data_IF_344164359550
#
_entry.id   IF_344164359550
#
_cell.length_a   1.000
_cell.length_b   1.000
_cell.length_c   1.000
_cell.angle_alpha   90.00
_cell.angle_beta   90.00
_cell.angle_gamma   90.00
#
_symmetry.space_group_name_H-M   'P 1'
#
loop_
_entity.id
_entity.type
_entity.pdbx_description
1 polymer ?
#
# COMPACT_ATOMS: atom_id res chain seq x y z
N UNK A 1 4.66 -47.63 -42.31
CA UNK A 1 5.34 -48.05 -41.44
C UNK A 1 4.73 -47.55 -40.32
N UNK A 2 4.27 -48.27 -39.43
CA UNK A 2 2.83 -48.23 -38.67
C UNK A 2 4.18 -48.54 -36.99
N UNK A 3 4.42 -47.06 -36.25
CA UNK A 3 4.90 -46.74 -35.23
C UNK A 3 3.92 -47.57 -33.91
N UNK A 4 4.51 -49.27 -33.58
CA UNK A 4 4.34 -49.92 -32.78
C UNK A 4 5.07 -48.74 -31.69
N UNK A 5 4.10 -47.96 -30.80
CA UNK A 5 4.66 -47.78 -29.58
C UNK A 5 4.94 -48.74 -28.16
N UNK A 6 5.83 -48.95 -27.69
CA UNK A 6 6.57 -49.78 -26.75
C UNK A 6 5.14 -50.00 -25.88
N UNK A 7 4.97 -51.00 -25.36
CA UNK A 7 3.66 -50.87 -24.20
C UNK A 7 4.59 -50.21 -23.08
N UNK A 8 5.69 -50.58 -22.45
CA UNK A 8 6.34 -49.66 -21.77
C UNK A 8 6.15 -47.93 -21.94
N UNK A 9 6.55 -47.37 -22.50
CA UNK A 9 6.27 -45.92 -23.63
C UNK A 9 4.62 -45.44 -23.08
N UNK A 10 3.91 -46.31 -23.42
CA UNK A 10 2.34 -46.05 -22.97
C UNK A 10 2.17 -45.90 -21.44
N UNK A 11 2.86 -47.05 -20.96
CA UNK A 11 2.73 -46.64 -19.05
C UNK A 11 3.65 -45.71 -18.67
N UNK A 12 4.86 -45.78 -19.08
CA UNK A 12 5.10 -44.65 -18.39
C UNK A 12 4.32 -43.39 -18.65
N UNK A 13 3.80 -43.16 -19.39
CA UNK A 13 3.07 -42.08 -20.17
C UNK A 13 1.91 -41.94 -19.12
N UNK A 14 1.29 -43.13 -18.82
CA UNK A 14 -0.37 -43.06 -18.11
C UNK A 14 0.53 -42.83 -16.28
N UNK A 15 1.19 -43.29 -16.33
CA UNK A 15 1.99 -42.67 -14.71
C UNK A 15 2.33 -41.78 -14.58
N UNK A 16 2.46 -41.15 -15.70
CA UNK A 16 3.11 -39.41 -15.28
C UNK A 16 1.84 -38.19 -15.44
N UNK A 17 0.88 -39.02 -16.14
CA UNK A 17 -0.16 -38.24 -16.11
C UNK A 17 -1.34 -38.28 -14.73
N UNK A 18 -0.73 -39.53 -14.04
CA UNK A 18 -1.47 -39.72 -12.78
C UNK A 18 -0.42 -39.10 -11.85
N UNK A 19 0.70 -38.47 -11.71
CA UNK A 19 1.70 -38.19 -10.98
C UNK A 19 1.08 -36.37 -11.11
N UNK A 20 0.94 -35.93 -12.51
CA UNK A 20 0.45 -34.76 -12.65
C UNK A 20 -0.92 -34.27 -11.72
N UNK A 21 -1.99 -35.42 -11.75
CA UNK A 21 -2.78 -35.21 -11.56
C UNK A 21 -3.20 -34.86 -10.03
N UNK A 22 -2.08 -35.74 -9.38
CA UNK A 22 -2.40 -36.04 -7.52
C UNK A 22 -1.51 -34.70 -7.37
N UNK A 23 -0.31 -33.64 -7.57
CA UNK A 23 0.08 -32.77 -7.14
C UNK A 23 -0.70 -31.86 -7.33
N UNK A 24 -1.70 -31.14 -8.52
CA UNK A 24 -3.06 -30.19 -8.56
C UNK A 24 -3.86 -30.38 -7.38
N UNK A 25 -4.10 -31.69 -6.84
CA UNK A 25 -5.47 -31.69 -6.12
C UNK A 25 -4.56 -31.67 -4.43
N UNK A 26 -3.38 -31.82 -3.97
CA UNK A 26 -3.25 -31.39 -2.82
C UNK A 26 -2.96 -29.74 -2.51
N UNK A 27 -3.75 -29.03 -2.56
CA UNK A 27 -4.03 -27.89 -2.34
C UNK A 27 -4.29 -27.60 -0.72
N UNK A 28 -2.81 -27.21 0.12
CA UNK A 28 -2.53 -27.11 1.70
C UNK A 28 -3.72 -26.18 2.15
N UNK A 29 -4.52 -26.26 3.28
CA UNK A 29 -5.64 -25.63 4.01
C UNK A 29 -4.98 -24.58 4.23
N UNK A 30 -6.23 -23.51 4.09
CA UNK A 30 -6.06 -22.14 4.42
C UNK A 30 -5.70 -21.87 6.24
N UNK A 31 -4.29 -21.12 6.03
CA UNK A 31 -3.97 -20.67 7.21
C UNK A 31 -4.83 -20.08 7.58
N UNK A 32 -6.16 -19.89 8.78
CA UNK A 32 -6.24 -19.23 9.61
C UNK A 32 -5.77 -18.10 9.85
N UNK A 33 -5.55 -16.97 9.10
CA UNK A 33 -5.10 -15.72 9.62
C UNK A 33 -6.23 -14.98 10.93
N UNK A 34 -5.92 -14.75 12.29
CA UNK A 34 -7.04 -13.99 12.75
C UNK A 34 -7.40 -13.28 12.65
N UNK A 35 -8.24 -13.49 11.81
CA UNK A 35 -9.72 -11.89 11.33
C UNK A 35 -9.32 -11.06 12.91
N UNK A 36 -8.77 -10.56 12.43
CA UNK A 36 -8.58 -8.60 12.84
C UNK A 36 -9.68 -8.35 12.53
N UNK A 37 -10.50 -7.64 13.93
CA UNK A 37 -12.01 -6.98 13.29
C UNK A 37 -11.94 -5.98 11.99
N UNK A 38 -12.22 -6.24 11.24
CA UNK A 38 -12.74 -5.01 10.24
C UNK A 38 -12.80 -3.52 10.49
N UNK A 39 -11.31 -2.99 10.26
CA UNK A 39 -11.22 -1.59 10.62
C UNK A 39 -12.08 -1.19 9.41
N UNK A 40 -13.24 -0.48 10.41
CA UNK A 40 -14.07 0.72 9.39
C UNK A 40 -13.41 1.83 9.48
N UNK A 41 -12.77 1.87 8.52
CA UNK A 41 -12.38 2.83 7.67
C UNK A 41 -13.58 4.68 8.09
N UNK A 42 -13.36 5.60 8.92
CA UNK A 42 -13.92 6.12 8.40
C UNK A 42 -14.66 6.93 6.99
N UNK A 43 -15.86 7.14 6.55
CA UNK A 43 -15.97 7.40 5.42
C UNK A 43 -15.27 8.68 5.32
N UNK A 44 -14.42 9.18 4.39
CA UNK A 44 -14.24 10.23 3.57
C UNK A 44 -14.75 11.52 3.58
N UNK A 45 -14.76 12.28 4.96
CA UNK A 45 -15.64 13.59 4.90
C UNK A 45 -15.33 14.44 3.82
N UNK A 46 -16.25 14.88 3.36
CA UNK A 46 -16.19 16.06 2.02
C UNK A 46 -15.54 17.05 2.68
N UNK A 47 -15.61 17.63 3.52
CA UNK A 47 -14.70 18.83 4.18
C UNK A 47 -13.87 18.46 4.23
N UNK A 48 -12.98 17.30 5.02
CA UNK A 48 -12.15 16.75 4.79
C UNK A 48 -11.28 16.23 3.82
N UNK A 49 -12.21 16.17 2.38
CA UNK A 49 -11.33 15.91 1.18
C UNK A 49 -10.94 17.28 0.64
N UNK A 50 -11.42 18.40 0.88
CA UNK A 50 -10.77 19.74 0.33
C UNK A 50 -10.06 20.39 1.36
N UNK A 51 -9.77 19.93 2.45
CA UNK A 51 -8.43 19.78 3.40
C UNK A 51 -7.67 19.24 3.06
N UNK A 52 -7.74 18.34 2.31
CA UNK A 52 -6.47 17.56 1.83
C UNK A 52 -6.29 17.67 0.80
N UNK A 53 -7.00 18.16 -0.52
CA UNK A 53 -6.39 19.07 -2.15
C UNK A 53 -5.82 20.31 -1.02
N UNK A 54 -6.13 21.18 -0.65
CA UNK A 54 -5.49 22.07 -0.09
C UNK A 54 -3.76 21.74 0.31
N UNK A 55 -3.91 20.89 1.08
CA UNK A 55 -2.67 20.16 1.75
C UNK A 55 -1.78 19.96 -0.06
N UNK A 56 -1.82 19.13 -0.27
CA UNK A 56 -1.99 18.31 -1.62
C UNK A 56 -0.78 19.38 -2.44
N UNK A 57 -1.84 20.35 -2.98
CA UNK A 57 -1.28 21.59 -3.88
C UNK A 57 -0.24 22.54 -3.30
N UNK A 58 -0.55 22.50 -2.13
CA UNK A 58 0.73 23.53 -1.10
C UNK A 58 1.86 22.38 -1.11
N UNK A 59 2.01 20.90 -0.94
CA UNK A 59 3.36 20.17 -0.66
C UNK A 59 3.62 20.18 -2.27
N UNK A 60 3.03 20.18 -3.43
CA UNK A 60 3.63 19.74 -4.36
C UNK A 60 4.60 20.91 -5.10
N UNK A 61 4.27 21.92 -4.63
CA UNK A 61 4.90 22.54 -4.53
C UNK A 61 6.06 23.67 -4.06
N UNK A 62 6.45 22.41 -2.90
CA UNK A 62 7.82 22.37 -2.21
C UNK A 62 8.68 22.23 -2.95
N UNK A 63 10.14 22.60 -2.71
CA UNK A 63 11.19 22.40 -3.75
C UNK A 63 11.49 20.95 -3.57
N UNK A 64 12.35 20.21 -4.27
CA UNK A 64 12.44 18.50 -4.48
C UNK A 64 11.21 17.61 -4.44
N UNK A 65 9.73 17.92 -4.07
CA UNK A 65 8.67 17.37 -4.28
C UNK A 65 8.00 17.58 -5.93
N UNK A 66 7.99 16.02 -5.89
CA UNK A 66 7.50 15.44 -7.01
C UNK A 66 6.00 16.02 -7.47
N UNK A 67 5.69 14.89 -6.32
CA UNK A 67 4.08 14.63 -6.14
C UNK A 67 3.67 14.90 -4.93
N UNK A 68 2.66 14.92 -4.60
CA UNK A 68 1.95 14.29 -3.43
C UNK A 68 0.42 13.48 -2.97
N UNK A 69 1.00 12.77 -2.31
CA UNK A 69 -1.17 12.45 -1.89
C UNK A 69 -1.59 12.55 -0.52
N UNK A 70 -2.27 13.22 -0.16
CA UNK A 70 -3.06 13.33 0.65
C UNK A 70 -4.23 12.54 1.37
N UNK A 71 -4.40 11.93 2.23
CA UNK A 71 -5.12 11.00 3.22
C UNK A 71 -5.56 11.52 3.95
N UNK A 72 -6.71 12.15 4.68
CA UNK A 72 -7.52 12.67 5.62
C UNK A 72 -8.95 11.92 6.49
N UNK A 73 -8.13 11.37 7.28
CA UNK A 73 -9.21 10.59 7.91
C UNK A 73 -9.13 11.20 9.61
N UNK A 74 -10.69 11.52 9.43
CA UNK A 74 -11.32 12.23 10.68
C UNK A 74 -10.28 13.30 11.13
N UNK A 75 -9.04 13.43 11.95
CA UNK A 75 -8.36 14.23 12.09
C UNK A 75 -7.09 14.41 12.55
N UNK A 76 -6.44 13.61 11.43
CA UNK A 76 -5.04 12.91 11.38
C UNK A 76 -5.07 13.02 9.43
N UNK A 77 -4.18 13.63 8.92
CA UNK A 77 -3.40 13.68 7.81
C UNK A 77 -2.47 13.01 7.76
N UNK A 78 -2.41 11.86 6.35
CA UNK A 78 -1.70 10.79 6.27
C UNK A 78 -1.13 11.45 5.22
N UNK A 79 0.41 12.03 4.89
CA UNK A 79 0.74 12.43 3.64
C UNK A 79 1.82 12.05 3.22
N UNK A 80 1.97 11.39 1.85
CA UNK A 80 2.72 10.75 0.86
C UNK A 80 3.38 11.67 0.04
N UNK A 81 4.69 11.83 -0.04
CA UNK A 81 5.64 12.32 -0.53
C UNK A 81 6.79 11.48 -1.81
N UNK A 82 6.04 11.47 -2.75
CA UNK A 82 7.07 11.67 -3.93
C UNK A 82 8.03 12.59 -4.51
N UNK A 83 9.30 12.15 -4.24
CA UNK A 83 10.58 13.09 -4.28
C UNK A 83 10.78 12.84 -5.86
N UNK A 84 11.39 14.27 -6.38
CA UNK A 84 11.94 14.39 -7.80
C UNK A 84 13.25 13.70 -7.83
N UNK A 85 14.00 13.12 -7.26
CA UNK A 85 15.20 12.67 -6.84
C UNK A 85 16.02 12.24 -5.51
N UNK A 86 16.87 10.94 -5.26
CA UNK A 86 17.34 11.12 -4.39
C UNK A 86 18.04 11.95 -3.29
N UNK A 87 17.20 12.30 -2.53
CA UNK A 87 18.06 13.34 -1.55
C UNK A 87 18.38 12.99 -0.62
N UNK A 88 19.68 14.09 0.37
CA UNK A 88 20.39 13.54 1.49
C UNK A 88 19.10 13.73 2.54
N UNK A 89 19.06 12.82 3.46
CA UNK A 89 17.81 12.34 4.92
C UNK A 89 17.49 13.54 5.34
N UNK A 90 18.41 14.82 5.52
CA UNK A 90 18.29 15.84 6.24
C UNK A 90 17.35 16.98 5.28
N UNK A 91 17.51 16.90 4.28
CA UNK A 91 16.67 17.61 3.29
C UNK A 91 15.30 17.12 3.13
N UNK A 92 15.19 15.79 2.93
CA UNK A 92 13.62 14.93 3.50
C UNK A 92 13.08 15.63 4.57
N UNK A 93 14.03 15.45 5.65
CA UNK A 93 13.40 15.66 6.92
C UNK A 93 12.60 16.93 7.14
N UNK A 94 13.61 17.83 6.16
CA UNK A 94 13.05 19.22 6.13
C UNK A 94 12.17 19.44 5.32
N UNK A 95 11.79 18.88 4.60
CA UNK A 95 10.76 18.89 3.81
C UNK A 95 9.33 18.06 4.51
N UNK A 96 9.67 17.12 5.17
CA UNK A 96 8.64 16.02 5.74
C UNK A 96 8.10 17.40 7.20
N UNK A 97 8.50 18.36 7.91
CA UNK A 97 8.58 18.86 8.90
C UNK A 97 7.92 20.08 8.43
N UNK A 98 8.62 21.09 6.97
CA UNK A 98 7.85 21.93 6.55
C UNK A 98 6.41 21.39 5.92
N UNK A 99 5.91 20.20 5.47
CA UNK A 99 4.36 19.70 5.11
C UNK A 99 3.76 19.07 6.23
N UNK A 100 4.35 18.92 7.45
CA UNK A 100 3.55 18.46 8.74
C UNK A 100 3.04 19.98 9.44
N UNK A 101 4.09 20.77 8.88
CA UNK A 101 3.73 22.51 9.75
C UNK A 101 2.63 23.01 9.28
N UNK A 102 2.63 23.11 7.93
CA UNK A 102 1.76 23.61 7.14
C UNK A 102 0.30 22.84 7.15
N UNK A 103 0.01 21.75 6.96
CA UNK A 103 -1.46 20.87 7.26
C UNK A 103 -1.23 21.07 8.98
N UNK A 104 -0.85 20.70 9.84
CA UNK A 104 -1.38 21.45 11.16
C UNK A 104 -2.06 22.76 11.69
N UNK A 105 -1.69 23.69 10.39
CA UNK A 105 -2.31 25.26 10.46
C UNK A 105 -3.86 24.48 9.87
N UNK A 106 -4.26 23.68 9.85
CA UNK A 106 -6.14 23.61 9.47
C UNK A 106 -6.42 22.80 10.97
N UNK A 107 -7.93 23.72 10.83
CA UNK A 107 -8.14 23.60 12.55
C UNK A 107 -9.03 22.36 12.72
N UNK A 108 -9.55 20.90 11.79
CA UNK A 108 -9.37 20.44 11.69
C UNK A 108 -8.59 18.83 11.54
N UNK A 109 -7.39 19.32 11.71
CA UNK A 109 -6.05 18.51 11.75
C UNK A 109 -5.59 18.78 12.80
N UNK A 110 -5.70 17.45 13.52
CA UNK A 110 -4.64 17.55 15.19
C UNK A 110 -3.37 16.90 14.72
N UNK A 111 -3.29 15.61 13.78
CA UNK A 111 -2.07 14.72 14.23
C UNK A 111 -1.15 14.48 12.54
N UNK A 112 -0.74 14.76 12.14
CA UNK A 112 -0.16 15.19 10.78
C UNK A 112 1.67 13.55 10.38
N UNK A 113 1.09 12.89 9.59
CA UNK A 113 2.03 11.82 9.64
C UNK A 113 2.72 11.76 7.76
N UNK A 114 3.76 12.26 7.89
CA UNK A 114 4.49 12.47 6.40
C UNK A 114 5.21 11.15 5.70
N UNK A 115 5.35 10.76 5.26
CA UNK A 115 6.37 9.67 4.92
C UNK A 115 6.91 10.09 3.53
N UNK A 116 7.72 9.75 2.62
CA UNK A 116 8.01 9.65 1.54
C UNK A 116 9.28 8.42 1.21
N UNK A 117 8.81 7.23 1.96
CA UNK A 117 9.60 6.06 1.62
C UNK A 117 8.48 5.25 0.72
N UNK A 118 9.71 5.23 -0.61
CA UNK A 118 8.67 4.52 -2.15
C UNK A 118 7.72 3.31 -1.51
N UNK A 119 7.65 2.68 -1.11
CA UNK A 119 6.80 1.21 -0.83
C UNK A 119 5.76 1.84 -0.05
N UNK A 120 5.53 2.86 1.37
CA UNK A 120 4.38 3.15 1.90
C UNK A 120 3.88 4.39 1.20
N UNK A 121 4.32 5.13 -0.21
CA UNK A 121 3.76 5.64 -0.70
C UNK A 121 2.75 4.86 -1.84
N UNK A 122 3.27 4.05 -1.88
CA UNK A 122 2.98 3.15 -3.03
C UNK A 122 1.61 3.01 -2.52
N UNK A 123 1.88 2.44 -1.17
CA UNK A 123 0.77 1.40 -0.38
C UNK A 123 -0.42 2.34 -0.05
N UNK A 124 -0.37 3.50 0.29
CA UNK A 124 -0.98 4.94 0.14
C UNK A 124 -1.59 5.08 -1.38
N UNK A 125 -1.07 5.14 -2.19
CA UNK A 125 -1.87 5.32 -3.20
C UNK A 125 -2.61 4.52 -3.86
N UNK A 126 -2.60 3.01 -3.56
CA UNK A 126 -3.17 2.13 -4.00
C UNK A 126 -4.24 1.88 -3.53
N UNK A 127 -4.41 2.54 -1.78
CA UNK A 127 -5.75 2.47 -0.73
C UNK A 127 -6.43 4.05 -1.77
N UNK A 128 -6.04 4.78 -2.47
CA UNK A 128 -6.73 5.95 -2.44
C UNK A 128 -7.25 5.53 -4.24
N UNK A 129 -6.79 4.80 -5.01
CA UNK A 129 -7.38 4.32 -6.40
C UNK A 129 -8.46 3.21 -5.62
N UNK A 130 -8.60 2.59 -4.49
CA UNK A 130 -9.65 1.43 -4.09
C UNK A 130 -8.89 0.29 -4.63
N UNK A 131 -7.77 0.45 -4.84
CA UNK A 131 -7.13 -1.59 -5.07
C UNK A 131 -6.07 -1.62 -4.15
N UNK A 132 -6.42 -1.22 -2.85
CA UNK A 132 -6.29 -1.68 -1.42
C UNK A 132 -7.20 -1.57 -0.52
N UNK A 133 -7.13 -2.41 0.40
CA UNK A 133 -8.40 -2.53 1.51
C UNK A 133 -7.78 -1.15 2.42
N UNK A 134 -8.94 -0.54 2.90
CA UNK A 134 -8.84 0.51 3.78
C UNK A 134 -8.18 -0.06 5.31
N UNK A 135 -8.42 -1.17 5.64
CA UNK A 135 -7.69 -2.25 6.49
C UNK A 135 -6.40 -2.29 6.52
N UNK A 136 -5.73 -2.22 5.45
CA UNK A 136 -4.59 -1.99 5.43
C UNK A 136 -3.81 -0.47 6.35
N UNK A 137 -4.39 0.68 6.40
CA UNK A 137 -4.76 1.81 7.20
C UNK A 137 -3.71 1.50 8.41
N UNK A 138 -4.25 0.92 9.07
CA UNK A 138 -3.67 0.69 10.64
C UNK A 138 -2.07 0.32 10.32
N UNK A 139 -2.05 -0.68 9.67
CA UNK A 139 -0.11 -1.24 9.57
C UNK A 139 0.60 -0.35 8.53
N UNK A 140 0.43 0.65 7.87
CA UNK A 140 0.92 2.08 7.39
C UNK A 140 1.06 2.98 7.82
N UNK A 141 -0.17 3.13 9.06
CA UNK A 141 -0.08 4.67 10.60
C UNK A 141 1.25 4.21 11.15
N UNK A 142 0.95 2.37 11.74
CA UNK A 142 2.43 1.82 12.26
C UNK A 142 3.60 2.21 11.95
N UNK A 143 4.16 1.77 10.74
CA UNK A 143 5.13 1.78 9.59
C UNK A 143 5.77 3.20 9.89
N UNK A 144 5.04 4.04 9.82
CA UNK A 144 5.19 5.54 9.61
C UNK A 144 5.37 6.00 11.18
N UNK A 145 5.06 5.66 11.90
CA UNK A 145 5.64 6.11 13.34
C UNK A 145 6.48 5.02 14.07
N UNK A 146 7.09 4.01 13.40
CA UNK A 146 7.92 3.27 14.07
C UNK A 146 7.56 2.00 14.96
N UNK A 147 6.14 1.88 14.68
CA UNK A 147 6.07 0.87 16.22
C UNK A 147 5.64 -0.67 15.43
N UNK A 148 6.51 -0.85 14.57
CA UNK A 148 6.96 -2.66 13.74
C UNK A 148 7.90 -2.52 13.15
#
# INVERSE_FOLDING_TARGET
MSRKWSLNAVIIFVLFVLIVAAVVASGDPEMTVPRKKPFNAPPIDPELQDTGTAIERRVERMNGVLDASVLVLSRTALVALELKEPMPPEEIDKIKRETADYAKGFSNIDEVLVTADPNIVAEIKDILRGEAPLESLEDIYKKIRGEM
#
